data_IF_527204178849
#
_entry.id   IF_527204178849
#
_cell.length_a   1.000
_cell.length_b   1.000
_cell.length_c   1.000
_cell.angle_alpha   90.00
_cell.angle_beta   90.00
_cell.angle_gamma   90.00
#
_symmetry.space_group_name_H-M   'P 1'
#
loop_
_entity.id
_entity.type
_entity.pdbx_description
1 polymer ?
#
# COMPACT_ATOMS: atom_id res chain seq x y z
N UNK A 1 -27.72 -10.08 -8.80
CA UNK A 1 -26.64 -10.68 -9.04
C UNK A 1 -26.30 -11.66 -7.37
N UNK A 2 -26.15 -12.46 -7.61
CA UNK A 2 -25.27 -13.43 -6.25
C UNK A 2 -24.15 -12.77 -5.70
N UNK A 3 -23.87 -12.02 -4.75
CA UNK A 3 -22.78 -11.91 -4.29
C UNK A 3 -22.06 -12.96 -3.88
N UNK A 4 -20.58 -13.44 -4.30
CA UNK A 4 -20.17 -14.16 -3.99
C UNK A 4 -19.83 -13.98 -2.64
N UNK A 5 -19.87 -15.33 -1.60
CA UNK A 5 -19.77 -14.88 -0.24
C UNK A 5 -17.91 -14.25 0.28
N UNK A 6 -18.42 -13.71 0.73
CA UNK A 6 -17.10 -12.78 1.18
C UNK A 6 -16.27 -14.25 1.72
N UNK A 7 -14.93 -14.73 1.21
CA UNK A 7 -14.40 -15.89 1.79
C UNK A 7 -13.72 -15.35 2.81
N UNK A 8 -14.23 -16.15 4.22
CA UNK A 8 -13.73 -15.79 4.89
C UNK A 8 -11.96 -16.21 5.09
N UNK A 9 -11.06 -14.99 5.26
CA UNK A 9 -10.04 -15.02 5.42
C UNK A 9 -9.62 -15.69 6.45
N UNK A 10 -8.28 -16.58 6.29
CA UNK A 10 -7.42 -17.40 6.95
C UNK A 10 -7.78 -16.62 8.30
N UNK A 11 -7.54 -16.80 9.68
CA UNK A 11 -6.94 -15.97 11.11
C UNK A 11 -5.43 -15.53 10.62
N UNK A 12 -4.56 -16.07 10.21
CA UNK A 12 -3.01 -15.87 9.45
C UNK A 12 -3.34 -14.88 8.65
N UNK A 13 -4.30 -14.36 7.89
CA UNK A 13 -4.41 -13.76 6.65
C UNK A 13 -4.94 -12.19 7.30
N UNK A 14 -5.97 -12.65 7.90
CA UNK A 14 -6.81 -11.07 8.70
C UNK A 14 -5.51 -10.85 9.78
N UNK A 15 -4.41 -11.08 10.59
CA UNK A 15 -3.55 -10.56 11.25
C UNK A 15 -2.16 -9.81 10.33
N UNK A 16 -2.59 -10.29 9.32
CA UNK A 16 -1.58 -10.02 8.13
C UNK A 16 -2.10 -8.66 7.57
N UNK A 17 -3.66 -8.65 7.35
CA UNK A 17 -3.73 -7.68 6.81
C UNK A 17 -3.98 -6.03 7.77
N UNK A 18 -4.29 -6.59 8.45
CA UNK A 18 -4.47 -5.54 9.77
C UNK A 18 -3.11 -4.59 10.37
N UNK A 19 -2.10 -5.66 10.42
CA UNK A 19 -0.83 -5.30 9.88
C UNK A 19 -0.55 -4.35 9.15
N UNK A 20 -0.50 -4.60 8.00
CA UNK A 20 -0.70 -3.98 6.23
C UNK A 20 -1.81 -2.76 6.42
N UNK A 21 -2.57 -2.83 7.16
CA UNK A 21 -3.39 -1.24 7.59
C UNK A 21 -2.57 -0.08 8.06
N UNK A 22 -2.31 -0.78 9.38
CA UNK A 22 -1.83 0.28 10.47
C UNK A 22 -0.47 0.44 9.50
N UNK A 23 0.70 -0.05 8.90
CA UNK A 23 1.37 0.65 8.23
C UNK A 23 1.07 1.96 7.19
N UNK A 24 -0.29 1.29 6.40
CA UNK A 24 -0.31 2.24 5.24
C UNK A 24 -1.03 3.64 6.13
N UNK A 25 -1.25 3.38 6.94
CA UNK A 25 -1.51 4.62 7.60
C UNK A 25 -0.78 5.26 8.51
N UNK A 26 0.51 4.81 9.19
CA UNK A 26 1.66 5.23 9.48
C UNK A 26 1.88 5.85 8.36
N UNK A 27 1.92 5.37 6.90
CA UNK A 27 3.02 6.21 6.02
C UNK A 27 1.95 7.05 5.64
N UNK A 28 0.96 7.37 5.67
CA UNK A 28 0.13 8.57 5.34
C UNK A 28 0.16 9.84 6.45
N UNK A 29 0.44 9.45 8.06
CA UNK A 29 0.70 9.97 8.57
C UNK A 29 1.83 10.89 8.99
N UNK A 30 2.57 9.62 8.40
CA UNK A 30 4.09 10.37 8.44
C UNK A 30 4.65 11.48 7.19
N UNK A 31 3.89 10.90 6.33
CA UNK A 31 3.90 12.39 4.76
C UNK A 31 3.05 13.26 5.34
N UNK A 32 2.01 13.73 5.90
CA UNK A 32 1.13 14.75 6.23
C UNK A 32 2.00 15.71 7.76
N UNK A 33 2.80 14.44 8.23
CA UNK A 33 3.46 15.39 9.51
C UNK A 33 5.02 16.05 9.06
N UNK A 34 5.69 15.46 7.51
CA UNK A 34 6.55 15.72 6.81
C UNK A 34 6.47 16.83 5.96
N UNK A 35 5.37 16.63 5.20
CA UNK A 35 4.96 17.53 3.92
C UNK A 35 3.84 18.71 3.92
N UNK A 36 2.67 18.54 5.34
CA UNK A 36 1.29 19.08 5.37
C UNK A 36 0.52 18.72 4.33
N UNK A 37 0.75 17.34 3.83
CA UNK A 37 -0.40 16.89 2.60
C UNK A 37 0.14 15.17 1.94
N UNK A 38 -0.56 14.57 1.44
CA UNK A 38 -0.15 13.35 1.29
C UNK A 38 -0.32 13.56 -0.55
N UNK A 39 0.80 12.50 -0.86
CA UNK A 39 1.05 12.40 -2.96
C UNK A 39 1.24 10.77 -3.07
N UNK A 40 1.49 10.86 -4.02
CA UNK A 40 2.14 9.41 -4.34
C UNK A 40 3.43 9.97 -4.44
N UNK A 41 4.16 8.96 -3.97
CA UNK A 41 5.60 8.68 -4.00
C UNK A 41 6.40 8.03 -5.38
N UNK A 42 5.43 7.96 -6.36
CA UNK A 42 6.46 7.44 -7.61
C UNK A 42 6.78 9.09 -8.59
N UNK A 43 4.80 9.64 -8.58
CA UNK A 43 4.53 10.86 -9.06
C UNK A 43 4.61 12.16 -9.05
N UNK A 44 5.08 12.14 -7.51
CA UNK A 44 5.16 13.53 -6.56
C UNK A 44 3.33 13.99 -7.10
N UNK A 45 2.64 13.72 -7.42
CA UNK A 45 1.04 14.57 -7.67
C UNK A 45 0.45 13.83 -6.10
N UNK A 46 -0.09 15.31 -5.43
CA UNK A 46 -0.93 15.18 -4.77
C UNK A 46 -2.22 14.60 -4.71
N UNK A 47 -2.78 13.79 -3.48
CA UNK A 47 -3.59 12.75 -3.58
C UNK A 47 -4.41 12.75 -1.72
N UNK A 48 -5.56 12.02 -2.57
CA UNK A 48 -6.59 12.05 -1.31
C UNK A 48 -5.79 10.37 -0.69
N UNK A 49 -6.02 10.29 0.49
CA UNK A 49 -5.33 9.27 1.43
C UNK A 49 -5.87 8.25 0.59
N UNK A 50 -7.21 7.78 0.48
CA UNK A 50 -7.97 7.18 -0.23
C UNK A 50 -7.77 6.77 -1.88
N UNK A 51 -7.27 7.72 -2.19
CA UNK A 51 -6.40 6.87 -3.47
C UNK A 51 -5.27 6.85 -3.65
N UNK A 52 -5.00 6.56 -2.81
CA UNK A 52 -3.42 5.43 -2.52
C UNK A 52 -3.07 4.14 -1.91
N UNK A 53 -2.29 3.27 -3.00
CA UNK A 53 -2.13 2.19 -2.94
C UNK A 53 -0.91 1.93 -2.04
N UNK A 54 -0.79 0.83 -0.34
CA UNK A 54 0.81 0.82 0.04
C UNK A 54 1.43 -0.36 -1.30
N UNK A 55 2.78 0.09 -1.43
CA UNK A 55 3.04 -0.94 -2.57
C UNK A 55 4.58 -1.42 -1.76
N UNK A 56 4.70 -2.87 -2.13
CA UNK A 56 6.42 -2.99 -1.65
C UNK A 56 7.31 -2.58 -2.39
N UNK A 57 8.69 -2.23 -2.18
CA UNK A 57 9.59 -1.78 -3.04
C UNK A 57 10.07 -3.13 -2.89
N UNK A 58 10.92 -3.87 -1.98
CA UNK A 58 11.58 -5.53 -2.07
C UNK A 58 10.21 -6.48 -2.24
N UNK A 59 10.20 -7.27 -3.56
CA UNK A 59 8.92 -8.50 -3.44
C UNK A 59 9.56 -9.58 -2.80
N UNK A 60 10.78 -9.62 -1.79
CA UNK A 60 10.70 -11.26 -0.61
C UNK A 60 10.60 -10.88 0.46
N UNK A 61 9.04 -12.07 0.64
CA UNK A 61 8.72 -12.58 1.77
C UNK A 61 9.25 -12.05 3.17
N UNK A 62 10.71 -12.03 3.35
CA UNK A 62 11.14 -11.60 4.82
C UNK A 62 11.02 -9.92 5.21
N UNK A 63 10.68 -9.15 3.82
CA UNK A 63 10.21 -7.74 3.93
C UNK A 63 8.82 -7.70 3.54
N UNK A 64 7.80 -8.32 3.28
CA UNK A 64 6.43 -8.21 3.57
C UNK A 64 5.91 -7.41 5.10
N UNK A 65 5.38 -6.60 5.17
CA UNK A 65 5.10 -5.71 6.22
C UNK A 65 6.01 -5.36 6.97
N UNK A 66 7.37 -4.55 6.37
CA UNK A 66 8.17 -3.94 7.13
C UNK A 66 7.95 -2.31 6.58
N UNK A 67 8.06 -1.45 7.24
CA UNK A 67 7.29 -0.01 7.48
C UNK A 67 8.63 0.60 5.66
N UNK A 68 9.78 0.11 5.90
CA UNK A 68 10.85 0.86 5.16
C UNK A 68 10.52 -0.13 3.50
N UNK A 69 9.90 -1.18 4.48
CA UNK A 69 9.42 -1.52 2.45
C UNK A 69 8.44 -1.06 1.49
N UNK A 70 8.03 -0.03 2.42
CA UNK A 70 6.62 0.49 2.23
C UNK A 70 6.46 1.58 0.95
N UNK A 71 5.97 1.85 0.41
CA UNK A 71 5.65 3.05 -1.01
C UNK A 71 4.18 3.72 -0.97
N UNK A 72 3.87 4.67 -0.96
CA UNK A 72 2.55 5.18 -1.25
C UNK A 72 2.26 5.53 -2.53
N UNK A 73 1.59 4.83 -3.47
CA UNK A 73 1.43 4.90 -4.75
C UNK A 73 0.09 4.90 -5.22
N UNK A 74 -0.16 5.86 -6.10
CA UNK A 74 -1.46 6.22 -6.88
C UNK A 74 -1.63 4.98 -7.41
N UNK A 75 -2.88 4.30 -7.91
CA UNK A 75 -3.26 3.73 -8.80
C UNK A 75 -2.82 3.11 -9.87
N UNK A 76 -2.55 4.35 -10.23
CA UNK A 76 -2.20 4.20 -12.10
C UNK A 76 -0.68 4.07 -11.91
N UNK A 77 0.29 4.46 -10.64
CA UNK A 77 1.66 4.04 -10.87
C UNK A 77 1.74 2.75 -10.35
N UNK A 78 0.79 2.07 -9.06
CA UNK A 78 0.91 0.74 -8.80
C UNK A 78 0.79 -0.07 -9.78
N UNK A 79 -0.11 0.41 -10.23
CA UNK A 79 -0.37 -0.95 -11.48
C UNK A 79 0.97 -0.92 -12.96
N UNK A 80 1.76 0.00 -12.90
CA UNK A 80 3.14 0.46 -13.89
C UNK A 80 3.93 -0.59 -12.93
N UNK A 81 4.08 -0.06 -11.58
CA UNK A 81 5.19 -1.24 -11.39
C UNK A 81 4.71 -2.79 -11.08
N UNK A 82 3.78 -3.13 -10.76
CA UNK A 82 3.43 -4.54 -10.95
C UNK A 82 3.56 -5.12 -12.61
N UNK A 83 3.38 -4.75 -13.25
CA UNK A 83 3.30 -4.91 -14.44
C UNK A 83 4.53 -4.70 -15.28
N UNK A 84 5.36 -3.76 -14.71
CA UNK A 84 6.59 -3.35 -15.17
C UNK A 84 8.17 -3.59 -14.31
N UNK A 85 8.10 -4.61 -13.53
CA UNK A 85 9.07 -4.68 -13.17
C UNK A 85 9.77 -5.28 -13.51
N UNK A 86 10.45 -5.69 -15.07
CA UNK A 86 11.92 -6.35 -15.13
C UNK A 86 12.79 -5.37 -15.95
N UNK A 87 13.51 -5.16 -14.62
CA UNK A 87 14.73 -4.74 -15.38
C UNK A 87 15.83 -4.94 -14.53
#
# INVERSE_FOLDING_TARGET
MKRSPINKVSAKQAKLNAIWKKLFWQAIDEQHALKGYTYCEMCGHSKLSADLDPHHIKRRRRYNYVYENLRLECRKCHDKDTFGGGK
#
